data_IF_880810192420
#
_entry.id   IF_880810192420
#
_cell.length_a   1.000
_cell.length_b   1.000
_cell.length_c   1.000
_cell.angle_alpha   90.00
_cell.angle_beta   90.00
_cell.angle_gamma   90.00
#
_symmetry.space_group_name_H-M   'P 1'
#
loop_
_entity.id
_entity.type
_entity.pdbx_description
1 polymer ?
#
# COMPACT_ATOMS: atom_id res chain seq x y z
N UNK A 1 -10.23 15.66 -13.42
CA UNK A 1 -10.62 16.79 -12.38
C UNK A 1 -9.74 17.53 -12.74
N UNK A 2 -10.92 19.11 -12.23
CA UNK A 2 -10.60 20.55 -12.71
C UNK A 2 -10.69 21.19 -12.15
N UNK A 3 -9.92 22.51 -11.39
CA UNK A 3 -10.46 23.30 -10.65
C UNK A 3 -9.95 24.66 -11.38
N UNK A 4 -10.45 25.94 -11.21
CA UNK A 4 -10.43 26.64 -12.06
C UNK A 4 -9.45 27.91 -10.99
N UNK A 5 -8.80 28.46 -11.93
CA UNK A 5 -8.03 29.38 -11.18
C UNK A 5 -7.52 31.19 -11.56
N UNK A 6 -8.23 32.20 -10.70
CA UNK A 6 -7.98 33.93 -11.54
C UNK A 6 -6.51 34.15 -11.53
N UNK A 7 -5.71 34.16 -12.25
CA UNK A 7 -4.62 34.73 -12.85
C UNK A 7 -4.12 35.57 -11.38
N UNK A 8 -2.98 35.94 -10.67
CA UNK A 8 -2.25 36.83 -10.00
C UNK A 8 -1.67 37.94 -10.56
N UNK A 9 -1.41 37.73 -11.71
CA UNK A 9 -0.80 39.26 -12.63
C UNK A 9 1.24 38.39 -12.89
N UNK A 10 1.56 38.64 -14.36
CA UNK A 10 2.66 38.55 -14.36
C UNK A 10 3.85 39.24 -13.70
N UNK A 11 3.60 39.90 -12.30
CA UNK A 11 4.75 40.52 -11.30
C UNK A 11 4.72 38.86 -10.65
N UNK A 12 3.82 38.43 -9.84
CA UNK A 12 3.34 36.90 -9.22
C UNK A 12 4.34 35.86 -10.01
N UNK A 13 4.28 36.09 -11.41
CA UNK A 13 4.35 35.32 -12.32
C UNK A 13 5.94 34.78 -12.51
N UNK A 14 6.15 35.93 -12.64
CA UNK A 14 8.01 37.01 -13.00
C UNK A 14 8.74 35.86 -11.92
N UNK A 15 8.24 36.54 -10.38
CA UNK A 15 9.03 36.19 -9.06
C UNK A 15 8.92 34.77 -8.86
N UNK A 16 7.66 34.18 -9.12
CA UNK A 16 7.73 32.46 -8.91
C UNK A 16 8.54 31.66 -9.87
N UNK A 17 8.53 32.21 -10.96
CA UNK A 17 9.40 31.46 -12.13
C UNK A 17 11.02 31.71 -12.00
N UNK A 18 11.32 32.92 -10.96
CA UNK A 18 12.60 33.35 -10.87
C UNK A 18 13.16 32.74 -9.76
N UNK A 19 12.24 32.40 -8.88
CA UNK A 19 12.91 31.74 -7.58
C UNK A 19 13.04 30.42 -7.74
N UNK A 20 11.68 29.69 -8.50
CA UNK A 20 12.25 28.19 -8.33
C UNK A 20 13.19 27.69 -9.64
N UNK A 21 13.79 28.68 -10.31
CA UNK A 21 14.32 28.89 -11.63
C UNK A 21 13.58 27.84 -13.12
N UNK A 22 12.22 28.23 -12.94
CA UNK A 22 10.89 27.24 -14.05
C UNK A 22 10.61 28.18 -14.36
N UNK A 23 10.56 28.20 -15.95
CA UNK A 23 9.72 28.77 -17.24
C UNK A 23 8.47 28.75 -16.84
N UNK A 24 7.51 29.73 -17.07
CA UNK A 24 5.93 30.18 -17.11
C UNK A 24 4.93 29.40 -16.05
N UNK A 25 5.72 29.86 -14.75
CA UNK A 25 4.88 29.52 -13.48
C UNK A 25 4.09 30.48 -13.35
N UNK A 26 2.43 30.29 -13.28
CA UNK A 26 1.82 31.19 -12.89
C UNK A 26 0.80 31.41 -11.18
N UNK A 27 0.97 31.97 -10.85
CA UNK A 27 0.34 31.95 -9.45
C UNK A 27 -1.57 32.31 -9.57
N UNK A 28 -1.96 31.79 -8.98
CA UNK A 28 -3.60 31.49 -9.37
C UNK A 28 -4.36 31.29 -7.90
N UNK A 29 -5.30 31.98 -8.05
CA UNK A 29 -6.12 32.05 -6.89
C UNK A 29 -7.39 31.88 -6.98
N UNK A 30 -8.27 30.65 -5.90
CA UNK A 30 -9.67 30.55 -6.30
C UNK A 30 -10.73 31.32 -6.13
N UNK A 31 -11.56 31.60 -6.69
CA UNK A 31 -12.89 32.05 -6.26
C UNK A 31 -14.15 31.60 -6.03
N UNK A 32 -14.74 31.92 -4.98
CA UNK A 32 -16.25 31.11 -4.64
C UNK A 32 -17.28 30.65 -5.74
N UNK A 33 -17.18 31.49 -7.07
CA UNK A 33 -18.05 31.03 -7.71
C UNK A 33 -17.52 29.82 -9.11
N UNK A 34 -16.15 29.46 -8.71
CA UNK A 34 -15.42 29.10 -9.67
C UNK A 34 -15.65 27.28 -9.39
N UNK A 35 -15.24 26.78 -10.92
CA UNK A 35 -15.65 25.16 -10.76
C UNK A 35 -14.38 24.62 -9.54
N UNK A 36 -14.82 23.81 -8.71
CA UNK A 36 -14.05 23.71 -7.56
C UNK A 36 -13.97 21.77 -7.56
N UNK A 37 -12.64 21.25 -7.04
CA UNK A 37 -12.57 19.94 -6.92
C UNK A 37 -14.12 18.76 -5.87
N UNK A 38 -14.27 17.91 -5.93
CA UNK A 38 -14.87 17.16 -5.27
C UNK A 38 -14.07 15.79 -4.73
N UNK A 39 -13.75 16.23 -3.09
CA UNK A 39 -12.93 14.85 -2.43
C UNK A 39 -13.75 13.37 -3.21
N UNK A 40 -15.03 14.01 -3.25
CA UNK A 40 -15.79 12.27 -3.39
C UNK A 40 -15.35 11.51 -5.19
N UNK A 41 -14.74 12.71 -5.80
CA UNK A 41 -14.05 11.88 -7.09
C UNK A 41 -13.01 11.12 -6.72
N UNK A 42 -12.62 11.48 -5.75
CA UNK A 42 -10.98 10.40 -5.48
C UNK A 42 -11.28 9.33 -4.83
N UNK A 43 -12.27 10.04 -2.94
CA UNK A 43 -12.05 9.08 -2.10
C UNK A 43 -13.90 9.04 -1.60
N UNK A 44 -14.28 7.81 -1.52
CA UNK A 44 -15.62 7.33 -1.70
C UNK A 44 -16.35 7.67 -0.03
N UNK A 45 -15.65 8.05 1.07
CA UNK A 45 -15.70 7.84 2.46
C UNK A 45 -16.25 9.68 2.88
N UNK A 46 -15.76 10.59 1.50
CA UNK A 46 -16.38 12.50 0.92
C UNK A 46 -18.28 11.90 0.90
N UNK A 47 -18.55 13.34 1.23
CA UNK A 47 -20.15 13.59 0.34
C UNK A 47 -19.52 14.60 -0.83
N UNK A 48 -20.60 14.15 -1.72
CA UNK A 48 -20.61 14.69 -2.94
C UNK A 48 -20.86 16.43 -2.94
N UNK A 49 -21.19 16.59 -1.46
CA UNK A 49 -21.37 18.16 -1.25
C UNK A 49 -19.81 18.95 -0.81
N UNK A 50 -18.93 17.64 -0.16
CA UNK A 50 -18.01 18.31 0.04
C UNK A 50 -17.22 19.11 -1.03
N UNK A 51 -16.34 20.23 -0.97
CA UNK A 51 -15.00 20.97 -2.08
C UNK A 51 -14.17 21.24 -1.13
N UNK A 52 -13.04 21.11 -2.36
CA UNK A 52 -11.74 21.61 -2.04
C UNK A 52 -11.18 22.35 -3.44
N UNK A 53 -10.52 23.65 -3.12
CA UNK A 53 -10.04 24.49 -4.02
C UNK A 53 -8.76 23.42 -4.73
N UNK A 54 -7.73 23.59 -4.05
CA UNK A 54 -6.10 23.21 -4.37
C UNK A 54 -5.57 21.94 -3.41
N UNK A 55 -6.02 21.61 -2.44
CA UNK A 55 -6.20 20.58 -1.73
C UNK A 55 -6.19 19.62 -2.48
N UNK A 56 -5.67 18.31 -1.93
CA UNK A 56 -4.99 17.04 -2.52
C UNK A 56 -6.48 16.20 -2.45
N UNK A 57 -6.80 16.34 -1.27
CA UNK A 57 -8.00 14.88 -0.94
C UNK A 57 -9.00 15.92 0.28
N UNK A 58 -8.79 16.39 0.93
CA UNK A 58 -9.33 16.68 2.21
C UNK A 58 -9.80 18.09 2.34
N UNK A 59 -10.73 18.90 3.06
CA UNK A 59 -10.94 20.37 3.59
C UNK A 59 -9.97 20.62 4.42
N UNK A 60 -9.64 19.63 5.47
CA UNK A 60 -9.30 19.59 7.03
C UNK A 60 -8.02 18.60 7.02
N UNK A 61 -7.39 18.83 7.39
CA UNK A 61 -6.28 17.78 8.27
C UNK A 61 -6.01 17.86 9.37
N UNK A 62 -6.31 17.32 10.47
CA UNK A 62 -5.61 17.15 11.65
C UNK A 62 -4.84 16.01 11.96
N UNK A 63 -4.16 16.57 12.57
CA UNK A 63 -2.82 15.36 13.59
C UNK A 63 -2.81 15.99 15.20
N UNK A 64 -2.79 15.23 15.76
CA UNK A 64 -2.07 15.01 17.21
C UNK A 64 -0.83 15.49 17.52
N UNK A 65 -0.07 16.26 18.66
CA UNK A 65 1.27 15.95 18.84
C UNK A 65 1.33 15.06 19.87
N UNK A 66 0.81 14.22 20.02
CA UNK A 66 1.27 13.00 20.50
C UNK A 66 1.56 12.10 19.49
N UNK A 67 1.10 12.14 18.34
CA UNK A 67 1.40 11.11 17.31
C UNK A 67 2.74 11.60 16.77
N UNK A 68 2.93 12.97 16.42
CA UNK A 68 4.24 13.39 16.29
C UNK A 68 5.41 12.81 16.96
N UNK A 69 5.27 12.85 18.28
CA UNK A 69 6.27 12.37 19.17
C UNK A 69 6.52 11.36 19.54
N UNK A 70 4.97 10.59 18.99
CA UNK A 70 5.60 9.32 19.02
C UNK A 70 6.18 8.62 17.41
N UNK A 71 6.26 9.11 16.65
CA UNK A 71 6.76 8.98 15.47
C UNK A 71 8.42 9.51 15.50
N UNK A 72 8.55 10.73 16.07
CA UNK A 72 9.95 11.32 16.15
C UNK A 72 10.42 10.41 17.75
N UNK A 73 9.82 9.69 18.36
CA UNK A 73 10.95 8.98 19.26
C UNK A 73 11.31 7.54 18.70
N UNK A 74 11.19 7.10 17.10
CA UNK A 74 11.41 6.39 16.15
C UNK A 74 12.78 6.92 15.12
N UNK A 75 12.68 8.16 14.94
CA UNK A 75 13.30 8.81 14.06
C UNK A 75 15.02 9.05 14.54
N UNK A 76 15.86 9.00 13.48
CA UNK A 76 17.12 9.48 13.94
C UNK A 76 17.41 10.84 13.80
N UNK A 77 16.73 11.36 12.79
CA UNK A 77 16.64 13.15 12.83
C UNK A 77 15.11 12.96 12.86
N UNK A 78 14.49 13.73 13.45
CA UNK A 78 13.43 14.15 13.91
C UNK A 78 12.61 15.10 13.03
N UNK A 79 11.39 15.09 12.76
CA UNK A 79 10.65 15.98 11.62
C UNK A 79 9.62 16.99 12.65
N UNK A 80 9.24 17.91 12.24
CA UNK A 80 8.25 18.81 12.38
C UNK A 80 7.63 18.55 12.26
N UNK A 81 6.17 19.32 12.33
CA UNK A 81 4.79 19.02 12.25
C UNK A 81 4.23 19.18 10.78
N UNK A 82 5.47 20.47 10.52
CA UNK A 82 5.07 21.15 9.12
C UNK A 82 5.27 20.07 8.27
N UNK A 83 6.19 18.94 7.99
CA UNK A 83 6.46 18.18 7.18
C UNK A 83 5.25 16.90 6.96
N UNK A 84 4.04 17.69 7.69
CA UNK A 84 2.68 16.78 7.67
C UNK A 84 1.51 17.68 6.88
N UNK A 85 1.88 19.00 6.92
CA UNK A 85 1.18 20.34 6.48
C UNK A 85 -0.60 19.91 7.45
N UNK A 86 -0.74 19.85 8.67
CA UNK A 86 -2.27 19.88 9.20
C UNK A 86 -2.47 21.39 9.15
N UNK A 87 -3.98 21.32 9.37
CA UNK A 87 -4.52 22.86 9.38
C UNK A 87 -5.03 22.95 11.00
N UNK A 88 -5.00 21.49 11.89
CA UNK A 88 -5.30 21.71 13.18
C UNK A 88 -3.87 20.72 13.74
N UNK A 89 -3.73 21.39 14.83
CA UNK A 89 -2.61 19.98 15.42
C UNK A 89 -3.60 20.81 17.11
N UNK A 90 -3.70 19.23 17.31
CA UNK A 90 -4.22 18.83 18.95
C UNK A 90 -3.31 18.26 19.39
N UNK A 91 -3.23 19.30 21.13
CA UNK A 91 -2.51 18.51 22.42
C UNK A 91 -3.45 17.68 23.32
N UNK A 92 -3.10 17.14 24.53
CA UNK A 92 -3.52 16.56 25.48
C UNK A 92 -4.78 14.78 25.15
N UNK A 93 -3.94 14.40 24.08
CA UNK A 93 -4.49 12.81 23.89
C UNK A 93 -3.49 11.98 23.47
N UNK A 94 -4.28 10.54 23.44
CA UNK A 94 -2.69 9.55 23.53
C UNK A 94 -2.27 9.40 21.75
N UNK A 95 -1.35 9.14 21.46
CA UNK A 95 -0.65 8.68 19.95
C UNK A 95 -1.47 8.08 19.20
N UNK A 96 -2.17 9.15 18.48
CA UNK A 96 -3.02 8.94 16.97
C UNK A 96 -4.68 8.43 17.43
N UNK A 97 -4.55 9.11 18.38
CA UNK A 97 -6.24 8.82 19.07
C UNK A 97 -7.25 9.61 18.33
N UNK A 98 -6.63 10.79 17.33
CA UNK A 98 -7.81 11.61 16.42
C UNK A 98 -7.70 10.29 15.57
N UNK A 99 -7.47 9.23 15.41
CA UNK A 99 -8.05 8.56 14.49
C UNK A 99 -9.47 8.04 14.81
N UNK A 100 -9.68 7.97 16.29
CA UNK A 100 -11.05 7.77 16.44
C UNK A 100 -12.12 8.94 16.26
N UNK A 101 -11.55 10.16 16.21
CA UNK A 101 -12.72 10.62 16.47
C UNK A 101 -13.50 11.11 15.51
N UNK A 102 -14.72 10.56 15.50
CA UNK A 102 -15.98 10.71 14.38
C UNK A 102 -16.72 11.88 14.57
N UNK A 103 -16.52 12.18 15.58
CA UNK A 103 -17.17 13.77 15.32
C UNK A 103 -16.18 14.46 16.56
N UNK A 104 -16.13 15.60 16.24
CA UNK A 104 -14.98 16.36 16.81
C UNK A 104 -16.23 17.93 16.60
N UNK A 105 -16.01 18.63 18.25
CA UNK A 105 -16.57 19.61 18.24
C UNK A 105 -15.51 20.40 18.80
N UNK A 106 -14.68 21.86 18.14
CA UNK A 106 -14.21 22.98 18.37
C UNK A 106 -14.29 24.17 18.40
N UNK A 107 -14.90 24.49 19.59
CA UNK A 107 -16.07 25.65 20.06
C UNK A 107 -17.40 25.49 19.67
N UNK A 108 -17.85 26.12 18.60
CA UNK A 108 -19.06 25.88 17.47
C UNK A 108 -19.14 25.01 16.31
N UNK A 109 -17.95 24.70 16.29
CA UNK A 109 -17.45 23.96 15.03
C UNK A 109 -17.55 22.26 14.60
N UNK A 110 -18.50 21.78 14.31
CA UNK A 110 -18.38 20.58 14.34
C UNK A 110 -18.04 20.19 13.27
N UNK A 111 -16.80 19.86 13.52
CA UNK A 111 -15.97 18.60 12.34
C UNK A 111 -16.46 16.76 12.40
N UNK A 112 -16.33 16.46 11.35
CA UNK A 112 -16.49 14.77 11.30
C UNK A 112 -15.45 13.97 10.33
N UNK A 113 -14.89 13.17 11.34
CA UNK A 113 -13.74 12.29 10.94
C UNK A 113 -14.28 11.54 9.63
N UNK A 114 -13.15 11.70 8.27
CA UNK A 114 -13.75 10.82 7.42
C UNK A 114 -12.78 9.44 6.97
N UNK A 115 -11.55 9.94 6.99
CA UNK A 115 -10.71 8.81 6.88
C UNK A 115 -9.13 9.03 7.26
N UNK A 116 -8.05 8.57 7.61
CA UNK A 116 -7.09 8.48 8.06
C UNK A 116 -6.12 9.18 6.61
N UNK A 117 -5.17 10.57 6.90
CA UNK A 117 -4.29 10.44 5.68
C UNK A 117 -3.12 9.94 5.46
N UNK A 118 -3.14 9.20 4.08
CA UNK A 118 -2.12 8.48 4.17
C UNK A 118 -0.91 9.58 3.54
N UNK A 119 -0.04 9.01 3.73
CA UNK A 119 1.67 10.14 4.21
C UNK A 119 2.09 9.49 2.81
N UNK A 120 2.90 10.34 1.95
CA UNK A 120 3.19 10.82 0.29
C UNK A 120 4.98 11.32 0.99
N UNK A 121 5.74 11.73 -0.12
CA UNK A 121 6.76 11.69 -0.18
C UNK A 121 7.21 13.19 0.01
N UNK A 122 6.20 13.98 0.16
CA UNK A 122 5.99 15.13 0.65
C UNK A 122 6.54 15.73 2.37
N UNK A 123 6.04 14.38 3.09
CA UNK A 123 6.63 14.15 4.28
C UNK A 123 7.89 14.32 4.97
N UNK A 124 9.01 14.06 2.78
CA UNK A 124 10.45 13.58 3.34
C UNK A 124 10.88 15.08 2.93
N UNK A 125 10.31 15.71 2.53
CA UNK A 125 11.00 17.32 2.56
C UNK A 125 11.76 17.88 3.60
N UNK A 126 12.60 18.56 3.92
CA UNK A 126 13.03 19.10 4.80
C UNK A 126 12.76 20.79 4.72
N UNK A 127 11.65 21.25 5.41
CA UNK A 127 10.52 22.88 5.06
C UNK A 127 11.75 23.70 5.08
N UNK A 128 12.93 23.83 5.88
CA UNK A 128 14.66 24.52 5.81
C UNK A 128 14.74 24.98 4.91
N UNK A 129 15.11 23.72 4.05
CA UNK A 129 16.11 23.52 2.73
C UNK A 129 15.88 23.11 1.53
N UNK A 130 14.42 22.98 1.82
CA UNK A 130 13.85 22.56 0.25
C UNK A 130 14.31 21.29 -0.61
N UNK A 131 15.16 20.31 0.46
CA UNK A 131 15.47 19.21 -0.17
C UNK A 131 14.81 18.06 0.26
N UNK A 132 14.21 17.06 -0.11
CA UNK A 132 13.85 16.02 -0.27
C UNK A 132 14.96 14.82 -0.04
N UNK A 133 15.00 14.05 1.08
CA UNK A 133 15.34 13.05 1.29
C UNK A 133 15.15 11.31 0.61
N UNK A 134 13.81 11.60 0.22
CA UNK A 134 12.85 10.44 0.01
C UNK A 134 12.89 9.33 0.51
N UNK A 135 13.38 9.29 1.88
CA UNK A 135 12.86 7.96 2.66
C UNK A 135 12.53 8.23 4.09
N UNK A 136 13.22 9.23 5.02
CA UNK A 136 12.38 9.36 6.21
C UNK A 136 11.48 10.88 6.41
N UNK A 137 10.13 10.24 7.04
CA UNK A 137 9.83 9.15 8.05
C UNK A 137 9.00 8.22 7.29
N UNK A 138 8.95 8.39 5.92
CA UNK A 138 7.60 7.28 5.33
C UNK A 138 8.28 6.04 5.37
N UNK A 139 9.85 5.55 5.50
CA UNK A 139 10.22 4.22 5.82
C UNK A 139 9.74 3.76 7.35
N UNK A 140 9.68 4.95 8.07
CA UNK A 140 9.71 4.62 9.64
C UNK A 140 7.88 4.24 9.64
N UNK A 141 7.03 5.03 8.63
CA UNK A 141 5.63 4.65 8.40
C UNK A 141 5.16 3.07 7.78
N UNK A 142 6.18 2.56 7.14
CA UNK A 142 5.76 1.10 6.52
C UNK A 142 6.07 0.59 7.69
N UNK A 143 5.05 -0.82 7.59
CA UNK A 143 4.95 -1.57 8.55
C UNK A 143 4.41 -3.20 7.60
N UNK A 144 5.09 -4.47 8.26
CA UNK A 144 4.83 -5.38 7.95
C UNK A 144 4.49 -6.86 8.72
N UNK A 145 3.63 -7.61 8.58
CA UNK A 145 2.97 -8.65 9.49
C UNK A 145 3.63 -9.81 8.58
N UNK A 146 3.42 -10.99 9.61
CA UNK A 146 3.30 -12.71 9.19
C UNK A 146 2.87 -13.34 10.20
N UNK A 147 2.27 -14.26 9.95
CA UNK A 147 1.87 -15.42 10.73
C UNK A 147 2.73 -16.50 10.61
N UNK A 148 3.01 -17.16 11.56
CA UNK A 148 4.33 -18.04 11.93
C UNK A 148 3.42 -19.41 12.56
N UNK A 149 3.89 -20.39 12.22
CA UNK A 149 3.86 -21.41 13.58
C UNK A 149 4.31 -21.21 14.72
N UNK A 150 4.50 -22.17 15.85
CA UNK A 150 5.91 -21.64 16.62
C UNK A 150 7.11 -22.34 16.87
N UNK A 151 7.35 -23.11 15.23
CA UNK A 151 8.69 -22.76 15.24
C UNK A 151 9.28 -22.24 14.26
N UNK A 152 8.48 -21.17 13.79
CA UNK A 152 8.99 -20.07 12.86
C UNK A 152 8.87 -19.99 11.34
N UNK A 153 7.67 -21.36 11.06
CA UNK A 153 7.57 -21.71 9.51
C UNK A 153 6.33 -20.59 9.39
N UNK A 154 6.49 -19.75 8.31
CA UNK A 154 5.51 -18.98 7.63
C UNK A 154 4.04 -19.90 7.68
N UNK A 155 2.83 -19.40 7.50
CA UNK A 155 1.59 -19.73 7.57
C UNK A 155 0.67 -19.16 6.45
N UNK A 156 0.44 -19.57 5.42
CA UNK A 156 -0.01 -18.64 4.56
C UNK A 156 -1.56 -19.23 4.07
N UNK A 157 -2.13 -18.71 3.47
CA UNK A 157 -3.66 -18.74 2.93
C UNK A 157 -3.71 -20.22 2.08
N UNK A 158 -2.92 -20.59 1.32
CA UNK A 158 -2.45 -21.88 0.63
C UNK A 158 -2.75 -23.12 1.87
N UNK A 159 -2.40 -23.10 3.02
CA UNK A 159 -2.28 -24.09 4.09
C UNK A 159 -3.54 -23.69 4.84
N UNK A 160 -4.31 -22.58 5.40
CA UNK A 160 -4.89 -22.30 5.86
C UNK A 160 -5.98 -21.12 5.17
N UNK A 161 -7.11 -21.45 4.13
CA UNK A 161 -7.43 -20.68 3.21
C UNK A 161 -8.18 -19.50 4.24
N UNK A 162 -8.75 -20.10 5.42
CA UNK A 162 -9.20 -18.69 6.17
C UNK A 162 -8.80 -17.27 6.75
N UNK A 163 -7.20 -17.78 6.65
CA UNK A 163 -6.51 -16.70 6.51
C UNK A 163 -7.00 -14.71 5.77
N UNK A 164 -7.89 -15.58 4.53
CA UNK A 164 -8.31 -14.20 3.90
C UNK A 164 -9.43 -13.72 4.45
N UNK A 165 -9.78 -14.17 5.19
CA UNK A 165 -10.90 -13.56 6.59
C UNK A 165 -10.97 -12.69 7.10
N UNK A 166 -9.51 -12.59 7.91
CA UNK A 166 -8.99 -11.88 8.14
C UNK A 166 -8.68 -10.33 8.21
N UNK A 167 -9.97 -9.06 8.53
CA UNK A 167 -9.59 -8.05 7.81
C UNK A 167 -8.83 -6.93 8.69
N UNK A 168 -7.57 -6.78 8.28
CA UNK A 168 -6.62 -5.94 9.20
C UNK A 168 -6.40 -3.82 8.65
N UNK A 169 -6.43 -3.19 9.57
CA UNK A 169 -6.12 -2.17 9.69
C UNK A 169 -5.89 -1.53 10.76
N UNK A 170 -5.41 0.02 10.72
CA UNK A 170 -4.47 0.12 11.90
C UNK A 170 -5.50 1.59 12.35
N UNK A 171 -5.58 1.55 13.92
CA UNK A 171 -6.60 2.95 14.19
C UNK A 171 -5.59 3.20 15.79
N UNK A 172 -5.96 4.25 16.69
CA UNK A 172 -5.00 4.41 17.68
C UNK A 172 -3.71 4.17 17.78
N UNK A 173 -2.54 3.98 16.89
CA UNK A 173 -1.49 3.28 16.93
C UNK A 173 -1.34 1.50 17.41
N UNK A 174 -2.67 0.96 17.20
CA UNK A 174 -3.26 0.11 16.95
C UNK A 174 -3.02 -1.00 15.57
N UNK A 175 -3.24 -1.85 15.96
CA UNK A 175 -3.40 -3.16 14.26
C UNK A 175 -4.43 -3.56 15.07
N UNK A 176 -5.58 -3.43 14.28
CA UNK A 176 -7.19 -4.21 14.51
C UNK A 176 -6.91 -5.37 13.42
N UNK A 177 -7.32 -6.53 14.33
CA UNK A 177 -7.59 -7.95 13.49
C UNK A 177 -9.20 -7.98 13.88
N UNK A 178 -9.31 -8.65 12.62
CA UNK A 178 -11.15 -8.24 12.56
C UNK A 178 -11.72 -10.00 11.78
N UNK A 179 -12.18 -10.87 12.40
CA UNK A 179 -13.17 -11.90 11.55
C UNK A 179 -14.53 -12.03 11.67
N UNK A 180 -15.10 -13.33 10.87
CA UNK A 180 -16.07 -13.66 10.98
C UNK A 180 -16.39 -14.43 12.43
N UNK A 181 -17.49 -14.36 13.24
CA UNK A 181 -17.84 -14.86 15.01
C UNK A 181 -16.17 -14.71 15.63
N UNK A 182 -15.26 -13.45 15.92
CA UNK A 182 -14.36 -13.29 16.51
C UNK A 182 -14.39 -11.87 16.65
N UNK A 183 -14.40 -11.34 18.51
CA UNK A 183 -14.72 -10.18 18.72
C UNK A 183 -13.08 -9.77 18.14
N UNK A 184 -13.22 -8.42 17.87
CA UNK A 184 -11.99 -7.17 17.20
C UNK A 184 -11.06 -7.35 18.29
N UNK A 185 -9.61 -7.91 18.01
CA UNK A 185 -8.59 -7.54 18.72
C UNK A 185 -7.56 -6.63 18.31
N UNK A 186 -7.49 -5.62 19.37
CA UNK A 186 -6.19 -4.12 19.61
C UNK A 186 -5.28 -4.96 19.90
N UNK A 187 -3.98 -4.74 18.63
CA UNK A 187 -2.98 -5.11 19.07
C UNK A 187 -1.81 -3.61 18.88
N UNK A 188 -1.07 -3.25 19.86
CA UNK A 188 0.12 -2.21 19.15
C UNK A 188 0.91 -2.75 18.37
N UNK A 189 0.71 -1.39 17.55
CA UNK A 189 1.71 -1.47 16.13
C UNK A 189 3.07 -1.77 16.76
N UNK A 190 3.60 -1.05 17.68
CA UNK A 190 4.69 -0.95 18.24
C UNK A 190 5.03 -1.96 19.25
N UNK A 191 5.59 -3.15 18.93
CA UNK A 191 5.62 -3.93 19.49
C UNK A 191 6.36 -3.86 20.78
N UNK A 192 6.37 -4.90 21.60
CA UNK A 192 6.92 -4.52 23.22
C UNK A 192 7.81 -4.88 23.46
N UNK A 193 9.00 -4.09 23.31
CA UNK A 193 10.52 -5.04 23.28
C UNK A 193 11.01 -5.89 24.24
N UNK A 194 9.85 -6.39 25.16
CA UNK A 194 10.15 -7.63 26.03
C UNK A 194 9.67 -8.81 25.21
N UNK A 195 9.06 -8.89 24.17
CA UNK A 195 8.69 -9.85 23.59
C UNK A 195 9.75 -10.41 22.62
N UNK A 196 10.36 -11.43 22.17
CA UNK A 196 11.31 -12.01 21.42
C UNK A 196 11.34 -11.96 19.95
N UNK A 197 12.37 -12.02 19.21
CA UNK A 197 12.89 -11.10 18.08
C UNK A 197 12.67 -13.18 17.47
N UNK A 198 12.09 -13.60 17.01
CA UNK A 198 11.97 -14.61 16.11
C UNK A 198 12.73 -15.29 15.01
N UNK A 199 13.18 -16.49 14.93
CA UNK A 199 13.75 -16.75 13.57
C UNK A 199 12.79 -17.29 12.65
N UNK A 200 12.63 -16.57 11.63
CA UNK A 200 11.17 -16.77 10.61
C UNK A 200 11.97 -17.79 9.42
N UNK A 201 11.15 -18.51 8.66
CA UNK A 201 11.40 -19.26 7.32
C UNK A 201 10.05 -18.68 6.38
N UNK A 202 10.54 -18.15 5.51
CA UNK A 202 9.46 -17.84 4.62
C UNK A 202 9.94 -17.83 3.03
N UNK A 203 8.96 -19.00 2.17
CA UNK A 203 9.92 -19.36 1.20
C UNK A 203 11.42 -20.13 1.11
N UNK A 204 11.77 -21.18 2.37
CA UNK A 204 12.70 -21.46 2.43
C UNK A 204 13.95 -20.31 3.38
N UNK A 205 13.40 -19.50 2.87
CA UNK A 205 14.99 -17.99 3.17
C UNK A 205 14.80 -18.11 4.88
N UNK A 206 15.42 -17.45 5.33
CA UNK A 206 15.72 -17.32 6.83
C UNK A 206 15.32 -15.40 6.62
N UNK A 207 14.19 -15.37 7.87
CA UNK A 207 14.11 -13.47 8.04
C UNK A 207 14.03 -13.72 9.48
N UNK A 208 13.81 -12.18 10.22
CA UNK A 208 13.58 -11.71 11.21
C UNK A 208 11.96 -11.40 11.49
N UNK A 209 11.40 -11.75 12.44
CA UNK A 209 10.34 -10.89 13.34
C UNK A 209 10.12 -10.22 14.38
N UNK A 210 9.37 -9.65 14.71
CA UNK A 210 9.46 -9.27 16.31
C UNK A 210 7.86 -9.80 16.74
N UNK A 211 7.63 -10.71 17.73
CA UNK A 211 6.82 -11.62 18.31
C UNK A 211 5.52 -10.37 18.84
N UNK A 212 4.31 -10.50 18.45
CA UNK A 212 3.59 -9.52 18.80
C UNK A 212 2.66 -9.76 19.72
N UNK A 213 3.07 -11.04 20.63
CA UNK A 213 2.81 -11.49 22.13
C UNK A 213 1.69 -12.58 21.67
N UNK A 214 1.09 -12.82 23.13
CA UNK A 214 0.50 -14.26 23.14
C UNK A 214 -0.81 -14.14 22.85
N UNK A 215 -1.51 -12.48 23.18
CA UNK A 215 -2.71 -12.15 22.61
C UNK A 215 -3.40 -12.42 21.39
N UNK A 216 -2.76 -11.98 20.50
CA UNK A 216 -2.61 -12.67 18.78
C UNK A 216 -2.51 -13.76 18.98
N UNK A 217 -1.26 -14.42 19.34
CA UNK A 217 -1.66 -15.57 19.27
C UNK A 217 -2.55 -16.62 19.77
N UNK A 218 -2.85 -16.00 20.13
CA UNK A 218 -4.59 -17.03 20.91
C UNK A 218 -5.90 -16.94 19.88
N UNK A 219 -5.43 -15.57 19.83
CA UNK A 219 -6.71 -15.08 18.82
C UNK A 219 -6.85 -15.84 17.19
N UNK A 220 -5.35 -15.24 16.73
CA UNK A 220 -5.11 -15.95 15.52
C UNK A 220 -5.35 -17.76 15.83
N UNK A 221 -5.14 -18.63 16.41
CA UNK A 221 -5.02 -19.80 17.01
C UNK A 221 -6.57 -20.32 17.00
N UNK A 222 -7.14 -19.42 17.85
CA UNK A 222 -8.66 -19.75 17.89
C UNK A 222 -9.74 -19.19 16.87
N UNK A 223 -9.40 -18.45 15.60
CA UNK A 223 -10.09 -18.32 14.66
C UNK A 223 -9.91 -19.40 13.67
N UNK A 224 -8.34 -19.84 13.45
CA UNK A 224 -8.05 -20.39 12.23
C UNK A 224 -8.68 -22.37 13.17
N UNK A 225 -8.56 -22.90 14.47
CA UNK A 225 -9.12 -23.95 14.80
C UNK A 225 -8.30 -25.08 14.18
N UNK A 226 -6.87 -24.85 14.16
CA UNK A 226 -5.55 -25.37 13.74
C UNK A 226 -4.85 -25.75 14.80
N UNK A 227 -3.57 -25.64 14.30
CA UNK A 227 -2.07 -25.14 15.41
C UNK A 227 -2.14 -23.84 15.85
N UNK A 228 -0.93 -24.02 16.94
CA UNK A 228 -0.55 -22.74 17.41
C UNK A 228 0.12 -21.67 16.39
N UNK A 229 -0.61 -20.65 15.99
CA UNK A 229 0.31 -19.04 15.48
C UNK A 229 0.49 -18.71 16.35
N UNK A 230 1.12 -17.70 15.41
CA UNK A 230 2.01 -15.91 16.28
C UNK A 230 1.73 -15.22 14.99
N UNK A 231 1.79 -13.83 15.78
CA UNK A 231 2.10 -13.02 14.85
C UNK A 231 3.36 -12.55 14.56
N UNK A 232 4.29 -11.64 13.75
CA UNK A 232 5.14 -11.25 14.33
C UNK A 232 4.86 -10.20 13.00
N UNK A 233 5.94 -9.35 13.58
CA UNK A 233 6.02 -7.50 12.78
C UNK A 233 7.74 -7.63 12.43
N UNK A 234 7.74 -7.67 11.10
CA UNK A 234 9.47 -7.56 10.29
C UNK A 234 9.78 -5.38 10.83
N UNK A 235 10.57 -5.56 11.77
CA UNK A 235 11.01 -4.21 11.47
C UNK A 235 12.27 -3.67 10.58
N UNK A 236 12.67 -1.97 10.58
CA UNK A 236 13.07 -1.01 9.80
C UNK A 236 14.39 -1.62 9.71
N UNK A 237 15.18 -1.86 11.12
CA UNK A 237 16.71 -2.46 11.02
C UNK A 237 16.85 -4.25 10.86
N UNK A 238 15.99 -4.67 10.59
CA UNK A 238 15.92 -6.30 10.18
C UNK A 238 16.58 -6.30 8.65
N UNK A 239 17.29 -7.55 8.64
CA UNK A 239 17.22 -8.20 7.24
C UNK A 239 16.57 -8.50 6.53
N UNK A 240 15.70 -7.42 5.30
CA UNK A 240 14.67 -8.33 4.46
C UNK A 240 15.50 -9.71 3.24
N UNK A 241 14.71 -10.21 2.81
CA UNK A 241 15.18 -11.44 1.73
C UNK A 241 14.94 -10.35 0.64
N UNK A 242 16.04 -11.41 -0.57
CA UNK A 242 16.67 -10.64 -1.53
C UNK A 242 15.76 -11.10 -2.75
N UNK A 243 14.85 -11.10 -3.19
CA UNK A 243 14.53 -11.32 -4.77
C UNK A 243 14.77 -11.69 -5.18
N UNK A 244 16.28 -11.75 -5.74
CA UNK A 244 17.50 -12.14 -6.46
C UNK A 244 17.75 -14.15 -6.34
N UNK A 245 17.58 -14.04 -5.13
CA UNK A 245 17.57 -15.23 -4.30
C UNK A 245 16.49 -16.53 -4.17
N UNK A 246 15.43 -15.64 -4.57
CA UNK A 246 13.94 -16.13 -4.63
C UNK A 246 13.65 -16.74 -6.22
N UNK A 247 13.98 -15.40 -6.99
CA UNK A 247 13.69 -15.92 -8.89
C UNK A 247 14.77 -15.24 -8.97
N UNK A 248 16.03 -15.77 -10.15
CA UNK A 248 17.24 -15.33 -10.29
C UNK A 248 17.18 -13.87 -11.50
N UNK A 249 15.69 -13.69 -11.71
CA UNK A 249 15.96 -12.23 -12.96
C UNK A 249 15.77 -11.07 -12.16
N UNK A 250 15.35 -10.97 -10.63
CA UNK A 250 15.36 -9.51 -10.26
C UNK A 250 16.95 -9.29 -9.80
N UNK A 251 17.01 -8.07 -9.51
CA UNK A 251 18.28 -7.49 -9.11
C UNK A 251 18.94 -7.58 -7.81
N UNK A 252 20.07 -7.67 -7.54
CA UNK A 252 20.66 -7.63 -5.85
C UNK A 252 19.68 -6.73 -5.13
N UNK A 253 19.48 -5.63 -5.60
CA UNK A 253 19.26 -4.70 -4.49
C UNK A 253 17.44 -4.30 -4.31
N UNK A 254 16.61 -5.12 -4.96
CA UNK A 254 15.13 -5.53 -5.06
C UNK A 254 15.11 -6.64 -3.43
N UNK A 255 14.44 -6.32 -2.84
CA UNK A 255 13.88 -6.68 -1.64
C UNK A 255 13.23 -6.53 -1.24
N UNK A 256 12.58 -7.75 -0.60
CA UNK A 256 10.92 -7.72 0.49
C UNK A 256 11.48 -8.95 1.41
N UNK A 257 10.14 -8.47 2.53
CA UNK A 257 10.04 -8.77 4.52
C UNK A 257 9.65 -10.59 3.83
N UNK A 258 8.09 -10.48 3.70
CA UNK A 258 7.42 -11.70 3.91
C UNK A 258 6.92 -11.82 2.31
N UNK A 259 6.79 -10.93 1.87
CA UNK A 259 6.43 -11.15 0.40
C UNK A 259 6.94 -12.19 -0.29
N UNK A 260 5.57 -12.53 -1.33
CA UNK A 260 6.20 -14.15 -1.87
C UNK A 260 7.94 -13.74 -3.07
N UNK A 261 8.24 -13.00 -3.55
CA UNK A 261 9.24 -12.81 -4.59
C UNK A 261 9.49 -11.50 -4.97
N UNK A 262 8.29 -10.35 -5.12
CA UNK A 262 8.56 -9.70 -5.85
C UNK A 262 8.23 -8.31 -4.99
N UNK A 263 8.84 -6.78 -5.13
CA UNK A 263 8.62 -5.68 -4.33
C UNK A 263 6.90 -5.33 -4.42
N UNK A 264 6.58 -5.57 -5.88
CA UNK A 264 5.53 -4.66 -6.82
C UNK A 264 4.64 -6.22 -8.15
N UNK A 265 3.50 -6.46 -7.28
CA UNK A 265 2.44 -6.96 -8.23
C UNK A 265 1.67 -6.00 -9.33
N UNK A 266 1.98 -6.08 -10.66
CA UNK A 266 0.82 -5.19 -11.41
C UNK A 266 0.16 -6.36 -12.13
N UNK A 267 -1.49 -5.59 -12.43
CA UNK A 267 -2.57 -6.77 -13.20
C UNK A 267 -3.22 -5.53 -13.76
N UNK A 268 -3.76 -5.51 -15.28
CA UNK A 268 -4.70 -5.11 -15.86
C UNK A 268 -6.07 -5.04 -15.79
N UNK A 269 -7.15 -4.72 -15.11
CA UNK A 269 -8.69 -4.88 -15.16
C UNK A 269 -9.11 -5.58 -16.52
N UNK A 270 -8.50 -5.24 -17.87
CA UNK A 270 -8.46 -5.82 -19.00
C UNK A 270 -8.27 -7.38 -18.94
N UNK A 271 -7.14 -8.08 -18.71
CA UNK A 271 -6.61 -9.15 -18.32
C UNK A 271 -7.85 -10.00 -17.45
N UNK A 272 -8.43 -8.96 -16.40
CA UNK A 272 -9.36 -9.72 -15.43
C UNK A 272 -10.74 -10.39 -16.07
N UNK A 273 -11.24 -9.02 -16.62
CA UNK A 273 -12.01 -8.88 -17.42
C UNK A 273 -11.60 -10.19 -18.88
N UNK A 274 -10.87 -10.63 -19.45
CA UNK A 274 -10.57 -11.79 -20.61
C UNK A 274 -10.49 -12.53 -19.78
N UNK A 275 -10.29 -13.18 -18.15
CA UNK A 275 -10.30 -14.18 -17.46
C UNK A 275 -11.88 -14.65 -17.55
N UNK A 276 -12.36 -13.30 -16.87
CA UNK A 276 -13.64 -13.48 -16.56
C UNK A 276 -14.80 -14.07 -17.83
N UNK A 277 -14.60 -13.69 -19.03
CA UNK A 277 -15.31 -14.07 -20.22
C UNK A 277 -14.98 -15.95 -20.39
N UNK A 278 -14.43 -16.04 -19.82
CA UNK A 278 -13.87 -17.86 -19.93
C UNK A 278 -14.70 -18.51 -19.14
N UNK A 279 -14.79 -18.10 -17.71
CA UNK A 279 -14.91 -18.72 -16.49
C UNK A 279 -17.23 -18.46 -16.34
N UNK A 280 -17.81 -19.74 -15.93
CA UNK A 280 -18.94 -19.23 -15.19
C UNK A 280 -19.31 -18.68 -14.06
N UNK A 281 -18.62 -18.76 -13.38
CA UNK A 281 -18.50 -18.12 -11.74
C UNK A 281 -17.42 -16.96 -11.87
N UNK A 282 -17.99 -15.53 -12.41
CA UNK A 282 -16.80 -14.73 -12.13
C UNK A 282 -15.78 -14.35 -11.01
N UNK A 283 -14.74 -14.09 -10.89
CA UNK A 283 -13.79 -13.61 -9.59
C UNK A 283 -13.23 -11.79 -10.10
N UNK A 284 -13.02 -11.42 -8.77
CA UNK A 284 -12.34 -10.49 -8.20
C UNK A 284 -10.75 -10.63 -8.43
N UNK A 285 -10.62 -8.90 -9.38
CA UNK A 285 -8.84 -9.06 -8.51
C UNK A 285 -8.40 -9.74 -7.33
N UNK A 286 -9.30 -9.31 -6.37
CA UNK A 286 -8.73 -9.78 -4.83
C UNK A 286 -8.32 -11.06 -5.08
N UNK A 287 -8.69 -12.26 -5.87
CA UNK A 287 -8.23 -13.21 -5.80
C UNK A 287 -6.89 -13.55 -6.46
N UNK A 288 -5.76 -11.96 -7.13
CA UNK A 288 -4.69 -12.18 -7.50
C UNK A 288 -3.98 -11.40 -6.69
N UNK A 289 -4.60 -10.57 -5.45
CA UNK A 289 -3.84 -9.63 -4.60
C UNK A 289 -3.00 -8.67 -5.83
N UNK A 290 -2.85 -8.17 -6.43
CA UNK A 290 -1.87 -6.96 -6.94
C UNK A 290 -1.88 -6.11 -5.88
N UNK A 291 -0.87 -5.30 -5.97
CA UNK A 291 -0.49 -4.52 -5.61
C UNK A 291 -1.22 -3.13 -6.20
N UNK A 292 -0.92 -2.91 -7.65
CA UNK A 292 -1.64 -2.09 -8.71
C UNK A 292 -2.50 -2.70 -9.62
N UNK A 293 -3.46 -1.83 -10.04
CA UNK A 293 -4.51 -2.22 -10.74
C UNK A 293 -4.63 -1.01 -11.94
N UNK A 294 -4.45 -1.27 -12.93
CA UNK A 294 -4.56 -0.50 -14.35
C UNK A 294 -5.74 -0.51 -15.12
N UNK A 295 -6.28 0.30 -15.54
CA UNK A 295 -7.27 0.61 -16.71
C UNK A 295 -6.75 1.22 -18.29
N UNK A 296 -7.40 0.69 -19.22
CA UNK A 296 -7.08 1.65 -20.29
C UNK A 296 -6.13 1.30 -21.44
N UNK A 297 -6.01 -0.29 -21.11
CA UNK A 297 -5.00 -1.09 -21.83
C UNK A 297 -5.57 -2.37 -22.59
N UNK A 298 -4.96 -3.11 -23.45
CA UNK A 298 -5.59 -4.18 -23.98
C UNK A 298 -5.50 -5.42 -22.71
N UNK A 299 -6.25 -6.72 -23.39
CA UNK A 299 -5.98 -7.44 -22.25
C UNK A 299 -4.55 -8.01 -22.24
N UNK A 300 -3.81 -8.47 -21.42
CA UNK A 300 -2.23 -9.04 -20.91
C UNK A 300 -1.12 -8.05 -22.02
N UNK A 301 -2.04 -6.65 -21.84
CA UNK A 301 -0.64 -5.70 -22.23
C UNK A 301 0.43 -5.39 -21.41
N UNK A 302 0.02 -5.86 -20.27
CA UNK A 302 1.18 -5.13 -19.34
C UNK A 302 2.28 -6.33 -19.26
N UNK A 303 1.75 -7.47 -20.17
CA UNK A 303 3.10 -8.46 -20.68
C UNK A 303 4.61 -8.37 -21.18
N UNK A 304 3.64 -6.99 -21.83
CA UNK A 304 5.12 -6.01 -22.84
C UNK A 304 5.82 -5.01 -21.86
N UNK A 305 5.47 -4.92 -20.77
CA UNK A 305 5.79 -3.45 -20.36
C UNK A 305 7.12 -3.82 -19.37
N UNK A 306 8.22 -3.28 -20.10
CA UNK A 306 9.63 -3.78 -19.81
C UNK A 306 10.53 -2.38 -18.69
N UNK A 307 9.87 -1.30 -19.02
CA UNK A 307 9.71 -0.27 -18.03
C UNK A 307 8.60 0.90 -17.94
N UNK A 308 7.92 1.03 -16.97
CA UNK A 308 6.81 2.02 -16.97
C UNK A 308 7.19 3.24 -15.79
N UNK A 309 6.66 4.36 -15.86
CA UNK A 309 6.60 5.25 -15.05
C UNK A 309 4.91 5.67 -14.58
N UNK A 310 4.99 5.46 -13.08
CA UNK A 310 3.42 5.99 -12.80
C UNK A 310 3.57 6.92 -11.68
N UNK A 311 3.17 8.30 -11.91
CA UNK A 311 3.59 9.87 -10.96
C UNK A 311 5.21 9.74 -11.39
N UNK A 312 5.93 9.66 -9.90
CA UNK A 312 7.18 9.67 -9.67
C UNK A 312 7.99 8.44 -9.84
N UNK A 313 6.81 6.99 -9.85
CA UNK A 313 7.63 5.81 -9.97
C UNK A 313 8.20 5.60 -11.08
N UNK A 314 9.26 5.48 -11.29
CA UNK A 314 10.10 4.35 -12.27
C UNK A 314 10.00 2.42 -11.93
N UNK A 315 9.82 2.15 -12.72
CA UNK A 315 9.45 0.46 -12.59
C UNK A 315 10.19 -0.15 -13.75
N UNK A 316 10.97 -1.42 -13.15
CA UNK A 316 11.40 -2.42 -14.60
C UNK A 316 10.69 -3.45 -14.51
N UNK A 317 9.84 -4.19 -15.83
CA UNK A 317 9.27 -5.36 -15.49
C UNK A 317 10.44 -6.23 -15.74
N UNK A 318 9.80 -7.65 -14.30
CA UNK A 318 11.08 -8.14 -14.14
C UNK A 318 10.45 -9.58 -14.91
N UNK A 319 9.57 -10.33 -14.65
CA UNK A 319 8.64 -11.23 -14.94
C UNK A 319 7.65 -11.80 -14.91
N UNK A 320 6.72 -12.42 -15.76
CA UNK A 320 5.46 -12.80 -15.50
C UNK A 320 4.99 -13.30 -13.75
N UNK A 321 3.90 -12.76 -13.34
CA UNK A 321 3.15 -14.16 -12.45
C UNK A 321 2.92 -15.08 -12.31
N UNK A 322 3.49 -16.50 -12.07
CA UNK A 322 3.43 -17.95 -11.91
C UNK A 322 2.28 -17.98 -10.73
N UNK A 323 0.81 -18.19 -11.33
CA UNK A 323 -0.21 -18.68 -10.32
C UNK A 323 -0.13 -19.81 -9.82
N UNK A 324 -0.33 -19.84 -8.44
CA UNK A 324 -0.78 -20.69 -7.64
C UNK A 324 -2.31 -21.51 -6.90
N UNK A 325 -2.04 -21.95 -6.43
CA UNK A 325 -3.42 -22.94 -5.64
C UNK A 325 -3.88 -21.13 -4.65
N UNK A 326 -3.86 -20.55 -4.01
CA UNK A 326 -4.16 -19.52 -3.33
C UNK A 326 -5.32 -18.68 -4.36
N UNK A 327 -5.02 -18.38 -5.46
CA UNK A 327 -6.22 -18.28 -6.48
C UNK A 327 -7.27 -18.19 -6.52
N UNK A 328 -7.61 -19.74 -6.00
CA UNK A 328 -8.98 -20.64 -6.31
C UNK A 328 -9.28 -20.50 -4.45
N UNK A 329 -8.92 -19.72 -3.78
CA UNK A 329 -9.61 -19.35 -2.70
C UNK A 329 -10.24 -18.30 -2.40
N UNK A 330 -11.63 -18.30 -2.42
CA UNK A 330 -12.33 -17.29 -2.56
C UNK A 330 -12.51 -16.25 -1.40
N UNK A 331 -12.10 -15.02 -1.58
CA UNK A 331 -11.93 -13.81 -0.49
C UNK A 331 -12.50 -13.95 0.33
N UNK A 332 -13.99 -14.16 0.19
CA UNK A 332 -15.02 -13.43 0.68
C UNK A 332 -15.36 -14.42 1.83
N UNK A 333 -15.35 -15.47 1.24
CA UNK A 333 -15.47 -17.14 2.19
C UNK A 333 -14.51 -17.88 2.68
N UNK A 334 -13.44 -17.56 1.81
CA UNK A 334 -12.01 -18.49 2.48
C UNK A 334 -12.31 -19.70 1.88
N UNK A 335 -13.07 -20.14 0.87
CA UNK A 335 -13.40 -21.83 0.63
C UNK A 335 -12.48 -22.05 -0.75
N UNK A 336 -12.11 -22.62 -0.44
CA UNK A 336 -11.01 -22.99 -1.93
C UNK A 336 -11.94 -24.15 -2.71
N UNK A 337 -11.89 -23.35 -4.06
CA UNK A 337 -12.36 -24.39 -5.32
C UNK A 337 -11.38 -25.84 -5.85
N UNK A 338 -10.31 -25.68 -5.66
CA UNK A 338 -9.22 -26.59 -5.98
C UNK A 338 -9.12 -26.33 -7.56
N UNK A 339 -10.10 -26.22 -8.49
CA UNK A 339 -9.79 -26.26 -9.21
C UNK A 339 -9.76 -24.36 -10.32
N UNK A 340 -10.87 -24.20 -10.29
CA UNK A 340 -10.99 -22.30 -10.96
C UNK A 340 -10.41 -21.25 -9.53
N UNK A 341 -9.35 -20.18 -10.45
CA UNK A 341 -9.44 -19.57 -12.01
C UNK A 341 -8.01 -20.96 -12.64
N UNK A 342 -7.38 -21.81 -11.84
CA UNK A 342 -5.78 -22.08 -12.44
C UNK A 342 -6.58 -22.88 -13.73
N UNK A 343 -7.52 -23.70 -13.73
CA UNK A 343 -7.80 -24.71 -14.54
C UNK A 343 -7.72 -23.83 -16.14
N UNK A 344 -8.35 -22.63 -16.06
CA UNK A 344 -9.37 -21.92 -16.93
C UNK A 344 -7.98 -21.58 -17.31
N UNK A 345 -6.81 -20.61 -16.93
CA UNK A 345 -5.84 -20.35 -16.96
C UNK A 345 -4.69 -20.81 -17.74
N UNK A 346 -4.52 -22.24 -17.24
CA UNK A 346 -3.53 -23.17 -17.62
C UNK A 346 -4.30 -23.66 -19.21
N UNK A 347 -5.63 -23.34 -19.61
CA UNK A 347 -5.91 -23.20 -21.11
C UNK A 347 -5.18 -22.93 -22.00
N UNK A 348 -5.09 -21.36 -21.42
CA UNK A 348 -3.96 -20.37 -22.20
C UNK A 348 -3.26 -19.58 -22.08
N UNK A 349 -2.66 -19.72 -21.05
CA UNK A 349 -1.93 -18.47 -20.06
C UNK A 349 -0.80 -19.63 -19.65
N UNK A 350 -0.07 -20.52 -20.21
CA UNK A 350 0.96 -20.97 -20.19
C UNK A 350 2.03 -20.39 -20.47
N UNK A 351 3.33 -20.82 -20.21
CA UNK A 351 4.35 -19.65 -20.74
C UNK A 351 5.22 -20.65 -21.96
N UNK A 352 5.79 -19.64 -22.64
CA UNK A 352 6.29 -19.91 -23.62
C UNK A 352 6.83 -21.25 -23.70
N UNK A 353 7.86 -22.33 -24.10
CA UNK A 353 8.42 -23.15 -23.74
C UNK A 353 9.99 -23.44 -23.77
N UNK A 354 10.46 -22.27 -24.22
CA UNK A 354 11.64 -21.67 -23.89
C UNK A 354 11.70 -21.00 -22.62
N UNK A 355 10.72 -20.76 -21.83
CA UNK A 355 10.79 -20.22 -20.47
C UNK A 355 10.53 -21.16 -19.37
N UNK A 356 10.18 -22.25 -19.72
CA UNK A 356 9.18 -23.91 -18.96
C UNK A 356 10.24 -23.76 -17.68
N UNK A 357 11.65 -23.61 -17.76
CA UNK A 357 12.17 -23.98 -17.00
C UNK A 357 12.55 -22.69 -15.68
N UNK A 358 11.62 -21.62 -15.56
CA UNK A 358 11.21 -20.63 -15.04
C UNK A 358 9.56 -20.72 -14.30
N UNK A 359 9.17 -21.05 -15.41
CA UNK A 359 7.19 -21.39 -14.83
C UNK A 359 6.95 -22.44 -14.82
N UNK A 360 7.34 -23.61 -15.31
CA UNK A 360 7.03 -24.82 -14.97
C UNK A 360 6.32 -25.31 -15.71
N UNK A 361 5.09 -25.45 -15.04
CA UNK A 361 3.41 -25.71 -15.46
C UNK A 361 2.32 -24.68 -14.79
N UNK A 362 2.82 -23.72 -14.13
CA UNK A 362 1.99 -22.39 -13.22
C UNK A 362 1.72 -21.45 -14.58
N UNK A 363 0.35 -21.40 -14.83
CA UNK A 363 -0.13 -20.17 -15.81
C UNK A 363 0.08 -18.78 -15.22
N UNK A 364 0.62 -17.74 -16.12
CA UNK A 364 1.03 -16.58 -16.01
C UNK A 364 -0.52 -15.93 -16.34
N UNK A 365 -0.34 -14.82 -14.72
CA UNK A 365 -1.59 -13.69 -14.85
C UNK A 365 -0.98 -12.53 -14.07
N UNK A 366 -0.59 -11.36 -14.41
CA UNK A 366 0.25 -10.05 -14.25
C UNK A 366 1.42 -10.17 -14.18
N UNK A 367 2.28 -8.92 -14.00
CA UNK A 367 3.61 -9.01 -14.01
C UNK A 367 4.40 -8.40 -12.72
N UNK A 368 5.53 -9.11 -12.27
CA UNK A 368 6.22 -8.39 -11.48
C UNK A 368 6.74 -7.72 -11.51
N UNK A 369 7.11 -6.47 -10.94
CA UNK A 369 8.15 -5.24 -11.35
C UNK A 369 9.25 -4.88 -10.09
N UNK A 370 10.19 -4.45 -10.60
CA UNK A 370 11.63 -3.89 -9.61
C UNK A 370 11.12 -2.63 -9.62
N UNK A 371 11.62 -2.00 -8.56
CA UNK A 371 11.15 -0.62 -8.47
C UNK A 371 12.81 0.47 -8.30
N UNK A 372 12.71 1.12 -10.06
CA UNK A 372 14.33 1.80 -10.23
C UNK A 372 14.08 3.04 -9.33
N UNK A 373 13.42 3.67 -8.89
CA UNK A 373 13.15 5.43 -8.48
C UNK A 373 11.87 5.13 -7.74
N UNK A 374 12.41 5.51 -6.66
CA UNK A 374 11.00 5.42 -5.71
C UNK A 374 10.41 7.01 -5.91
N UNK A 375 9.17 6.69 -5.54
CA UNK A 375 8.29 8.30 -5.65
C UNK A 375 6.89 7.76 -5.64
N UNK A 376 6.04 8.63 -5.83
CA UNK A 376 4.57 8.73 -5.08
C UNK A 376 3.85 8.14 -6.21
N UNK A 377 2.75 7.64 -6.51
CA UNK A 377 1.56 6.94 -7.34
C UNK A 377 0.61 7.13 -6.52
N UNK A 378 -0.72 7.33 -7.31
CA UNK A 378 -2.03 7.70 -6.71
C UNK A 378 -3.27 6.80 -7.72
N UNK A 379 -3.89 6.29 -7.12
CA UNK A 379 -4.99 6.22 -8.29
C UNK A 379 -5.81 7.69 -9.40
N UNK A 380 -5.69 7.06 -10.31
CA UNK A 380 -5.93 8.13 -12.01
C UNK A 380 -4.94 8.14 -12.53
N UNK A 381 -3.26 8.09 -12.15
CA UNK A 381 -2.31 8.51 -12.75
C UNK A 381 -2.06 7.83 -13.76
N UNK A 382 -1.61 8.46 -15.11
CA UNK A 382 -1.79 8.02 -16.26
C UNK A 382 0.25 6.89 -16.13
N UNK A 383 -0.05 6.10 -16.68
CA UNK A 383 1.00 4.60 -16.88
C UNK A 383 1.82 4.73 -18.25
N UNK A 384 2.63 5.44 -18.13
CA UNK A 384 3.74 5.41 -19.03
C UNK A 384 4.57 4.68 -19.64
N UNK A 385 4.27 3.77 -20.27
CA UNK A 385 5.50 2.99 -21.13
C UNK A 385 6.80 3.94 -21.69
N UNK A 386 7.96 3.23 -21.34
CA UNK A 386 9.28 3.85 -21.58
C UNK A 386 9.56 3.06 -22.81
N UNK A 387 9.66 3.82 -24.01
CA UNK A 387 10.15 2.96 -25.24
C UNK A 387 11.83 3.28 -25.24
N UNK A 388 12.65 2.54 -25.46
CA UNK A 388 14.24 2.66 -25.93
C UNK A 388 13.98 2.31 -27.23
N UNK A 389 14.78 3.89 -27.34
CA UNK A 389 14.49 4.29 -29.66
C UNK A 389 16.21 3.65 -29.76
#
# INVERSE_FOLDING_TARGET
>A
MQAQGRDCGDEAAQWISTFLSKEHCRLVHYEANMITRKPSDMWPDFQATDEVAYAEGSPVLLISEASLDDLNSQLKKKVAITNFQPNILVAGCSPYEEDTWVEILIGSVQLKGRMSCPRCIFTTLDPDIGVMDGKEPLKTLKRFWLVIKEDGRMVTARQEPRLVLVSVYSENGHLILKAPEMKELAIPVKVPRKNPVKNCRVFGLDVQGHDCGDEVAHWLTTFLKSEPYRLVHFETHMIPRKCKQIKEPFRPTDKVPYNDCAPVLLISEASLENLNTRMEKKISMWHFRPNITVSGCSAFEEDTWKKIIIGDVEMEGVMACDRCILTTVDPDTGIMDRKEPLETLKSYRLCDPAEQHIYKSAPLFGRFFGVDKTGTISVGDPVYKIIEC
#
